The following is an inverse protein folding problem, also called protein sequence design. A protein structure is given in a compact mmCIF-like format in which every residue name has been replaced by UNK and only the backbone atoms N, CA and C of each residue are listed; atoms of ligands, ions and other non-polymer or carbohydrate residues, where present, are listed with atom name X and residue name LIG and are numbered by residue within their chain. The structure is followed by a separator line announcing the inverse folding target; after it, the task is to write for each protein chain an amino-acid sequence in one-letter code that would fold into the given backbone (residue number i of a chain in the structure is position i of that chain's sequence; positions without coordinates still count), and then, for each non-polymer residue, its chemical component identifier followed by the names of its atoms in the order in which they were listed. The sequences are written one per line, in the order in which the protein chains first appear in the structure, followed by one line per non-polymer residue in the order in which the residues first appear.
data_IF_831908669821
#
_entry.id   IF_831908669821
#
_cell.length_a   1.000
_cell.length_b   1.000
_cell.length_c   1.000
_cell.angle_alpha   90.00
_cell.angle_beta   90.00
_cell.angle_gamma   90.00
#
_symmetry.space_group_name_H-M   'P 1'
#
loop_
_entity.id
_entity.type
_entity.pdbx_description
1 polymer ?
#
# COMPACT_ATOMS: atom_id res chain seq x y z
N UNK A 1 -13.49 18.09 29.11
CA UNK A 1 -13.72 17.59 27.44
C UNK A 1 -13.91 18.61 26.78
N UNK A 2 -13.01 19.60 25.96
CA UNK A 2 -12.90 20.61 25.05
C UNK A 2 -13.78 19.85 24.22
N UNK A 3 -15.05 20.54 23.85
CA UNK A 3 -15.38 19.72 22.07
C UNK A 3 -14.31 20.75 21.57
N UNK A 4 -13.57 20.23 20.90
CA UNK A 4 -12.67 20.66 19.40
C UNK A 4 -14.21 20.69 18.44
N UNK A 5 -14.41 22.24 18.19
CA UNK A 5 -14.73 22.67 17.09
C UNK A 5 -14.35 22.09 15.71
N UNK A 6 -15.43 21.46 15.07
CA UNK A 6 -15.01 20.95 14.05
C UNK A 6 -14.70 21.61 12.75
N UNK A 7 -13.87 21.17 11.92
CA UNK A 7 -13.26 22.36 10.94
C UNK A 7 -14.01 21.72 9.61
N UNK A 8 -13.72 21.71 8.11
CA UNK A 8 -15.13 21.62 7.15
C UNK A 8 -15.40 20.19 6.67
N UNK A 9 -14.41 19.20 6.80
CA UNK A 9 -14.49 18.44 6.78
C UNK A 9 -15.69 17.13 7.26
N UNK A 10 -16.35 17.99 7.97
CA UNK A 10 -17.64 17.53 8.86
C UNK A 10 -18.88 17.36 7.57
N UNK A 11 -18.90 18.21 6.73
CA UNK A 11 -19.71 18.31 5.92
C UNK A 11 -18.96 17.19 4.57
N UNK A 12 -18.24 16.43 4.65
CA UNK A 12 -17.44 15.09 4.01
C UNK A 12 -18.41 14.30 4.01
N UNK A 13 -18.65 12.92 2.89
CA UNK A 13 -19.11 12.04 3.06
C UNK A 13 -18.41 11.00 3.34
N UNK A 14 -16.88 11.32 2.91
CA UNK A 14 -16.26 9.74 2.92
C UNK A 14 -15.51 10.07 4.30
N UNK A 15 -15.89 8.77 4.86
CA UNK A 15 -15.36 8.18 6.48
C UNK A 15 -13.81 8.80 6.76
N UNK A 16 -13.10 8.53 5.63
CA UNK A 16 -12.06 9.25 6.41
C UNK A 16 -11.36 10.35 5.88
N UNK A 17 -12.28 10.96 5.74
CA UNK A 17 -12.26 12.49 5.29
C UNK A 17 -12.98 13.02 6.99
N UNK A 18 -14.54 11.99 7.31
CA UNK A 18 -14.78 13.01 8.53
C UNK A 18 -14.33 12.39 9.63
N UNK A 19 -12.99 11.47 9.72
CA UNK A 19 -12.40 11.06 10.85
C UNK A 19 -11.15 12.23 11.56
N UNK A 20 -11.09 13.28 10.09
CA UNK A 20 -10.07 14.22 10.59
C UNK A 20 -11.01 15.88 11.04
N UNK A 21 -12.01 15.57 10.69
CA UNK A 21 -13.32 16.54 10.66
C UNK A 21 -12.92 17.38 12.37
N UNK A 22 -12.30 16.98 13.55
CA UNK A 22 -12.16 17.37 14.73
C UNK A 22 -10.30 17.19 14.95
N UNK A 23 -9.69 17.32 14.24
CA UNK A 23 -8.02 17.89 14.12
C UNK A 23 -8.26 19.13 13.88
N UNK A 24 -6.83 19.75 14.78
CA UNK A 24 -6.64 20.92 15.10
C UNK A 24 -6.21 21.68 13.69
N UNK A 25 -6.19 20.91 13.15
CA UNK A 25 -5.80 21.43 11.84
C UNK A 25 -7.07 21.51 11.03
N UNK A 26 -7.09 22.94 10.05
CA UNK A 26 -7.96 23.86 9.69
C UNK A 26 -8.35 23.06 8.27
N UNK A 27 -8.86 21.82 8.12
CA UNK A 27 -8.56 21.12 7.20
C UNK A 27 -9.76 21.88 6.37
N UNK A 28 -8.84 22.01 4.73
CA UNK A 28 -10.58 22.00 3.42
C UNK A 28 -10.57 20.92 3.03
N UNK A 29 -12.01 20.40 2.51
CA UNK A 29 -11.62 19.43 1.02
C UNK A 29 -11.31 19.72 -0.12
N UNK A 30 -10.52 18.95 -1.04
CA UNK A 30 -10.74 19.48 -2.04
C UNK A 30 -11.66 20.17 -3.08
N UNK A 31 -11.21 21.71 -2.97
CA UNK A 31 -11.91 22.26 -4.10
C UNK A 31 -11.80 23.99 -4.21
N UNK A 32 -12.50 24.50 -5.20
CA UNK A 32 -11.81 26.28 -5.87
C UNK A 32 -12.19 27.01 -3.90
N UNK A 33 -12.71 26.78 -3.45
CA UNK A 33 -12.49 27.28 -2.02
C UNK A 33 -11.35 27.67 -1.44
N UNK A 34 -10.69 26.31 -1.09
CA UNK A 34 -9.09 26.10 -0.95
C UNK A 34 -8.59 27.04 -1.41
N UNK A 35 -8.21 27.10 -2.32
CA UNK A 35 -7.38 27.74 -3.54
C UNK A 35 -7.54 29.17 -3.72
N UNK A 36 -9.06 29.59 -4.03
CA UNK A 36 -9.36 31.05 -3.50
C UNK A 36 -8.66 31.79 -2.39
N UNK A 37 -8.78 30.51 -1.35
CA UNK A 37 -8.26 31.23 0.20
C UNK A 37 -6.89 31.32 0.21
N UNK A 38 -6.05 30.39 -0.77
CA UNK A 38 -4.83 30.33 -0.59
C UNK A 38 -3.96 31.44 -1.97
N UNK A 39 -5.02 32.18 -2.71
CA UNK A 39 -4.74 33.42 -3.26
C UNK A 39 -4.75 34.71 -3.24
N UNK A 40 -6.08 34.57 -1.64
CA UNK A 40 -6.39 35.89 -0.96
C UNK A 40 -5.37 36.35 0.05
N UNK A 41 -4.68 35.06 0.93
CA UNK A 41 -3.81 35.33 1.50
C UNK A 41 -2.46 34.74 1.15
N UNK A 42 -2.25 34.67 0.21
CA UNK A 42 -1.06 34.52 -0.32
C UNK A 42 -0.32 33.50 0.27
N UNK A 43 -0.99 32.18 0.81
CA UNK A 43 -0.26 31.06 1.35
C UNK A 43 0.19 29.94 0.50
N UNK A 44 1.01 28.97 0.79
CA UNK A 44 1.00 27.88 -0.35
C UNK A 44 -0.12 27.00 0.56
N UNK A 45 0.11 26.16 -0.33
CA UNK A 45 -1.32 24.96 -0.12
C UNK A 45 -0.45 23.43 0.35
N UNK A 46 -0.52 22.97 2.06
CA UNK A 46 -0.52 21.71 2.18
C UNK A 46 -1.40 20.59 1.67
N UNK A 47 -1.11 20.00 0.97
CA UNK A 47 -2.08 18.81 0.66
C UNK A 47 -1.60 17.39 0.95
N UNK A 48 -2.45 16.79 2.26
CA UNK A 48 -2.18 15.19 2.22
C UNK A 48 -3.33 14.55 2.10
N UNK A 49 -2.88 13.93 0.97
CA UNK A 49 -3.59 12.26 0.31
C UNK A 49 -3.70 11.20 1.34
N UNK A 50 -4.97 10.62 1.94
CA UNK A 50 -4.59 9.34 2.13
C UNK A 50 -5.92 8.76 1.93
N UNK A 51 -5.96 7.30 2.49
CA UNK A 51 -7.48 6.61 2.29
C UNK A 51 -7.44 5.90 3.87
N UNK A 52 -8.68 5.42 3.95
CA UNK A 52 -9.28 4.30 5.22
C UNK A 52 -8.28 3.74 5.68
N UNK A 53 -7.96 2.65 5.02
CA UNK A 53 -6.93 1.19 5.86
C UNK A 53 -5.88 2.02 5.10
N UNK A 54 -5.46 3.20 5.30
CA UNK A 54 -4.05 3.22 5.01
C UNK A 54 -3.08 3.49 6.63
N UNK A 55 -2.21 2.62 7.01
CA UNK A 55 -1.67 2.54 8.29
C UNK A 55 -0.99 3.98 8.69
N UNK A 56 0.00 3.86 7.26
CA UNK A 56 0.87 5.36 7.46
C UNK A 56 0.19 6.68 7.19
N UNK A 57 -1.05 6.53 6.95
CA UNK A 57 -1.95 7.84 7.11
C UNK A 57 -2.48 8.24 8.49
N UNK A 58 -2.69 6.88 9.57
CA UNK A 58 -3.40 6.54 10.46
C UNK A 58 -2.23 7.04 11.60
N UNK A 59 -0.62 6.12 11.30
CA UNK A 59 0.52 7.16 12.02
C UNK A 59 0.37 8.00 11.67
N UNK A 60 0.93 8.91 10.82
CA UNK A 60 0.92 10.53 10.69
C UNK A 60 -0.42 11.04 10.92
N UNK A 61 -1.14 10.28 11.37
CA UNK A 61 -2.21 11.75 12.00
C UNK A 61 -2.48 11.74 13.41
N UNK A 62 -2.28 10.68 14.11
CA UNK A 62 -1.92 10.04 15.86
C UNK A 62 -0.90 11.21 15.92
N UNK A 63 0.53 11.13 15.42
CA UNK A 63 1.50 11.69 15.51
C UNK A 63 1.78 13.23 15.16
N UNK A 64 1.02 13.98 14.34
CA UNK A 64 1.46 14.94 13.56
C UNK A 64 -0.26 15.96 13.86
N UNK A 65 -1.05 15.58 12.70
CA UNK A 65 -2.22 15.94 12.64
C UNK A 65 -3.28 16.03 13.80
N UNK A 66 -3.21 15.26 14.95
CA UNK A 66 -4.18 15.84 16.15
C UNK A 66 -3.16 16.65 17.12
N UNK A 67 -1.90 17.04 17.15
CA UNK A 67 -0.96 17.63 17.23
C UNK A 67 -1.11 19.10 17.28
N UNK A 68 -1.55 19.52 18.34
CA UNK A 68 -1.59 21.39 18.76
C UNK A 68 -0.44 22.22 17.68
N UNK A 69 0.61 21.94 18.27
CA UNK A 69 2.02 22.58 17.68
C UNK A 69 2.16 22.53 16.67
N UNK A 70 1.96 21.27 15.74
CA UNK A 70 2.01 21.29 14.15
C UNK A 70 0.78 21.84 13.76
N UNK A 71 -0.54 21.49 14.41
CA UNK A 71 -1.81 22.62 13.67
C UNK A 71 -1.53 23.56 13.76
N UNK A 72 -0.76 24.15 14.61
CA UNK A 72 -0.39 25.77 14.60
C UNK A 72 0.28 26.52 13.43
N UNK A 73 1.52 25.61 13.18
CA UNK A 73 2.20 25.91 12.59
C UNK A 73 1.57 25.71 10.84
N UNK A 74 0.84 24.72 10.71
CA UNK A 74 -0.12 24.30 9.44
C UNK A 74 -1.07 25.29 9.02
N UNK A 75 -1.73 26.15 10.28
CA UNK A 75 -2.83 27.25 10.18
C UNK A 75 -2.17 28.38 10.21
N UNK A 76 -1.25 28.99 10.40
CA UNK A 76 -0.71 30.10 10.13
C UNK A 76 -0.09 30.23 9.11
N UNK A 77 0.87 29.26 8.26
CA UNK A 77 1.47 29.26 7.57
C UNK A 77 1.23 28.59 6.07
N UNK A 78 -0.14 27.40 6.00
CA UNK A 78 -0.90 27.25 4.69
C UNK A 78 -1.90 26.91 4.99
N UNK A 79 -2.64 26.97 3.95
CA UNK A 79 -3.90 26.30 3.24
C UNK A 79 -4.30 24.91 3.19
N UNK A 80 -4.38 24.10 4.25
CA UNK A 80 -4.19 22.72 4.52
C UNK A 80 -5.55 21.68 3.90
N UNK A 81 -5.22 20.72 3.09
CA UNK A 81 -6.17 20.34 2.30
C UNK A 81 -6.30 18.96 2.67
N UNK A 82 -6.72 18.24 2.64
CA UNK A 82 -6.98 17.00 2.54
C UNK A 82 -7.95 16.12 1.49
N UNK A 83 -7.49 14.94 1.37
CA UNK A 83 -8.20 13.95 -0.23
C UNK A 83 -7.86 12.93 0.19
N UNK A 84 -9.06 12.58 0.15
CA UNK A 84 -9.47 10.84 0.15
C UNK A 84 -8.78 10.32 -1.49
N UNK A 85 -7.97 9.50 -1.32
CA UNK A 85 -7.92 8.87 -3.18
C UNK A 85 -9.21 8.04 -3.20
N UNK A 86 -9.70 7.22 -2.64
CA UNK A 86 -10.95 6.50 -3.02
C UNK A 86 -11.69 7.25 -3.83
N UNK A 87 -12.13 8.50 -3.30
CA UNK A 87 -13.31 9.64 -3.48
C UNK A 87 -12.92 10.14 -4.87
N UNK A 88 -11.10 10.49 -4.85
CA UNK A 88 -10.31 11.41 -5.80
C UNK A 88 -9.31 10.69 -6.45
N UNK A 89 -9.24 9.91 -7.10
CA UNK A 89 -8.07 8.84 -7.77
C UNK A 89 -7.92 9.64 -8.71
N UNK A 90 -8.17 10.51 -9.68
CA UNK A 90 -7.57 11.87 -10.36
C UNK A 90 -6.92 12.75 -9.80
N UNK A 91 -6.87 12.85 -8.85
CA UNK A 91 -5.84 14.05 -7.97
C UNK A 91 -5.05 13.27 -7.74
N UNK A 92 -5.35 12.20 -6.83
CA UNK A 92 -4.11 11.06 -6.47
C UNK A 92 -2.96 10.57 -7.53
N UNK A 93 -3.83 10.32 -8.78
CA UNK A 93 -2.75 10.37 -10.04
C UNK A 93 -1.52 11.40 -10.19
N UNK A 94 -1.80 12.22 -10.52
CA UNK A 94 -1.28 13.71 -10.55
C UNK A 94 -0.50 13.54 -9.69
N UNK A 95 -0.35 13.78 -8.40
CA UNK A 95 0.48 14.44 -7.19
C UNK A 95 1.42 13.31 -6.73
N UNK A 96 0.78 11.82 -7.39
CA UNK A 96 1.63 10.41 -7.12
C UNK A 96 2.81 10.40 -8.09
N UNK A 97 2.43 10.49 -9.27
CA UNK A 97 3.29 11.06 -10.44
C UNK A 97 4.75 12.18 -10.24
N UNK A 98 3.60 13.07 -9.58
CA UNK A 98 5.29 14.45 -9.32
C UNK A 98 6.34 13.53 -7.84
N UNK A 99 5.41 12.65 -7.34
CA UNK A 99 6.23 12.67 -6.19
C UNK A 99 7.20 11.49 -6.60
N UNK A 100 6.80 10.70 -7.61
CA UNK A 100 7.80 9.65 -8.32
C UNK A 100 8.67 10.45 -8.76
N UNK A 101 8.58 11.46 -9.81
CA UNK A 101 9.18 12.42 -11.08
C UNK A 101 10.60 12.87 -9.43
N UNK A 102 9.74 13.65 -8.29
CA UNK A 102 10.66 14.12 -7.79
C UNK A 102 11.82 13.17 -6.86
N UNK A 103 11.04 12.33 -5.90
CA UNK A 103 11.67 11.02 -5.17
C UNK A 103 12.10 10.06 -6.07
N UNK A 104 11.96 9.56 -7.13
CA UNK A 104 12.01 8.22 -7.44
C UNK A 104 11.39 7.27 -6.64
N UNK A 105 10.09 7.64 -5.92
CA UNK A 105 9.09 6.63 -5.53
C UNK A 105 8.17 7.41 -5.13
N UNK A 106 7.16 6.45 -4.43
CA UNK A 106 5.64 7.22 -4.59
C UNK A 106 5.10 6.09 -3.25
N UNK A 107 4.15 6.57 -2.85
CA UNK A 107 3.38 5.97 -1.38
C UNK A 107 2.29 7.06 -0.64
N UNK A 108 1.49 6.44 0.20
CA UNK A 108 0.85 7.39 1.26
C UNK A 108 1.33 7.25 2.82
N UNK A 109 1.15 8.09 3.30
CA UNK A 109 0.44 9.50 2.69
C UNK A 109 1.22 10.14 2.18
N UNK A 110 0.41 10.99 1.17
CA UNK A 110 1.16 11.59 0.01
C UNK A 110 1.02 13.13 0.79
N UNK A 111 2.19 13.78 1.16
CA UNK A 111 2.15 15.09 1.67
C UNK A 111 2.87 15.70 -0.26
N UNK A 112 2.34 16.86 -0.67
CA UNK A 112 2.64 17.84 -1.68
C UNK A 112 2.41 19.32 -0.87
N UNK A 113 3.46 20.03 -1.35
CA UNK A 113 3.16 21.08 -1.08
C UNK A 113 2.65 22.05 -2.49
N UNK A 114 1.75 22.89 -3.20
CA UNK A 114 1.43 23.55 -4.20
C UNK A 114 1.27 25.14 -3.55
N UNK A 115 2.03 25.73 -5.41
CA UNK A 115 1.59 27.64 -5.15
C UNK A 115 0.02 27.26 -4.89
N UNK A 116 -0.69 28.52 -5.06
CA UNK A 116 -2.24 28.99 -4.75
C UNK A 116 -2.35 28.74 -6.30
N UNK A 117 -1.81 28.47 -7.04
CA UNK A 117 -2.06 28.35 -8.73
C UNK A 117 -2.46 26.62 -8.81
N UNK A 118 -2.39 25.70 -8.15
CA UNK A 118 -1.99 24.09 -8.02
C UNK A 118 -0.96 23.68 -8.53
N UNK A 119 0.12 24.41 -8.55
CA UNK A 119 1.61 23.96 -9.13
C UNK A 119 2.02 23.50 -8.26
N UNK A 120 2.82 22.43 -7.94
CA UNK A 120 3.53 21.46 -6.71
C UNK A 120 5.19 22.17 -7.16
N UNK A 121 5.33 22.13 -6.18
CA UNK A 121 6.65 22.63 -6.12
C UNK A 121 7.84 21.90 -5.04
N UNK A 122 6.72 20.55 -3.92
CA UNK A 122 7.87 19.97 -3.36
C UNK A 122 6.31 18.85 -3.26
N UNK A 123 7.33 17.06 -2.88
CA UNK A 123 6.52 16.24 -2.80
C UNK A 123 6.88 14.99 -2.13
N UNK A 124 6.45 14.71 -1.05
CA UNK A 124 6.96 13.36 -0.54
C UNK A 124 5.92 12.65 0.07
N UNK A 125 6.41 11.58 0.60
CA UNK A 125 5.59 10.25 1.20
C UNK A 125 4.79 11.08 2.72
N UNK A 126 5.37 9.88 3.54
CA UNK A 126 5.35 9.79 5.29
C UNK A 126 6.52 10.67 5.55
N UNK A 127 6.08 11.34 6.77
CA UNK A 127 7.00 12.13 7.58
C UNK A 127 7.20 12.43 8.89
N UNK A 128 8.01 11.71 9.84
CA UNK A 128 7.43 11.58 10.77
C UNK A 128 7.65 13.14 11.90
N UNK A 129 7.16 13.30 12.86
CA UNK A 129 6.56 14.75 13.36
C UNK A 129 7.82 15.73 13.72
N UNK A 130 8.90 15.22 14.11
CA UNK A 130 10.56 15.28 14.18
C UNK A 130 11.37 14.85 13.65
N UNK A 131 12.25 15.63 13.15
CA UNK A 131 13.34 14.75 12.77
C UNK A 131 14.16 13.63 13.54
N UNK A 132 14.36 12.41 12.69
CA UNK A 132 14.90 11.24 13.18
C UNK A 132 15.71 10.58 12.48
N UNK A 133 16.82 9.81 12.89
CA UNK A 133 17.46 9.15 12.17
C UNK A 133 17.89 9.34 10.62
N UNK A 134 18.07 10.55 10.52
CA UNK A 134 19.00 11.41 9.36
C UNK A 134 17.67 10.95 8.70
N UNK A 135 16.21 11.05 8.85
CA UNK A 135 14.63 11.57 8.22
C UNK A 135 14.18 13.01 8.81
N UNK A 136 14.10 13.72 7.46
CA UNK A 136 13.04 15.03 8.08
C UNK A 136 12.19 14.49 8.76
N UNK A 137 11.96 15.83 9.61
CA UNK A 137 10.84 15.75 10.11
C UNK A 137 9.50 16.76 9.70
N UNK A 138 8.18 16.72 9.56
CA UNK A 138 7.19 17.14 9.65
C UNK A 138 7.53 18.61 10.04
N UNK A 139 7.31 19.01 11.06
CA UNK A 139 7.74 20.40 11.81
C UNK A 139 8.95 21.43 11.04
N UNK A 140 10.19 20.61 10.55
CA UNK A 140 11.32 21.17 10.14
C UNK A 140 10.75 21.05 8.57
N UNK A 141 10.50 20.68 8.03
CA UNK A 141 10.00 20.81 6.61
C UNK A 141 9.28 21.96 6.20
N UNK A 142 7.92 21.87 7.38
CA UNK A 142 6.96 22.88 7.44
C UNK A 142 7.05 25.07 7.44
N UNK A 143 8.51 24.41 8.77
CA UNK A 143 8.68 25.60 9.13
C UNK A 143 9.65 26.45 7.92
N UNK A 144 10.76 25.42 7.05
CA UNK A 144 11.75 25.67 5.82
C UNK A 144 10.41 26.60 4.99
N UNK A 145 10.05 25.61 4.67
CA UNK A 145 8.74 25.93 3.20
C UNK A 145 7.97 27.18 3.81
N UNK A 146 7.57 27.46 4.47
CA UNK A 146 6.87 28.84 5.24
C UNK A 146 8.22 29.62 4.92
N UNK A 147 9.14 29.97 5.92
CA UNK A 147 10.51 30.71 5.38
C UNK A 147 10.93 31.44 3.82
N UNK A 148 10.77 30.03 3.45
CA UNK A 148 11.43 30.06 1.81
C UNK A 148 10.07 30.84 0.82
N UNK A 149 8.66 30.47 1.22
CA UNK A 149 7.58 30.99 0.53
C UNK A 149 7.76 32.58 1.11
N UNK A 150 7.68 33.36 2.32
CA UNK A 150 8.12 34.30 2.48
C UNK A 150 9.00 35.01 1.68
N UNK A 151 10.23 34.84 1.77
CA UNK A 151 11.37 35.21 1.55
C UNK A 151 12.00 35.11 0.03
N UNK A 152 11.06 34.15 -0.88
CA UNK A 152 11.38 33.64 -2.66
C UNK A 152 10.30 33.15 -3.04
N UNK A 153 9.21 33.49 -2.90
CA UNK A 153 7.29 32.62 -3.05
C UNK A 153 7.73 32.58 -4.90
N UNK A 154 8.45 33.80 -5.70
CA UNK A 154 8.85 33.54 -6.93
C UNK A 154 9.57 32.41 -6.89
N UNK A 155 10.69 32.11 -6.51
CA UNK A 155 11.52 30.86 -7.00
C UNK A 155 10.56 29.76 -6.82
N UNK A 156 9.77 29.29 -5.67
CA UNK A 156 9.13 28.22 -5.76
C UNK A 156 8.02 28.52 -6.61
N UNK A 157 7.67 29.43 -7.34
CA UNK A 157 6.71 29.07 -8.40
C UNK A 157 7.52 28.99 -9.35
N UNK A 158 8.64 29.43 -9.48
CA UNK A 158 9.07 28.62 -10.90
C UNK A 158 9.52 27.18 -10.96
N UNK A 159 9.86 27.25 -10.00
CA UNK A 159 9.98 25.20 -9.58
C UNK A 159 8.68 24.23 -9.81
N UNK A 160 7.46 25.01 -9.78
CA UNK A 160 6.45 24.44 -10.10
C UNK A 160 6.17 24.47 -11.55
N UNK A 161 6.42 25.20 -12.16
CA UNK A 161 6.86 25.60 -14.06
C UNK A 161 7.10 24.55 -14.42
N UNK A 162 8.43 24.20 -13.93
CA UNK A 162 9.53 23.34 -13.91
C UNK A 162 9.16 22.24 -14.35
N UNK A 163 8.70 21.74 -12.73
CA UNK A 163 8.37 20.45 -12.36
C UNK A 163 7.04 20.29 -13.32
N UNK A 164 6.22 20.76 -13.79
CA UNK A 164 4.88 20.69 -14.50
C UNK A 164 5.47 19.87 -16.15
N UNK A 165 6.72 21.21 -16.31
CA UNK A 165 6.82 20.91 -17.92
C UNK A 165 8.22 19.98 -18.07
N UNK A 166 8.52 19.21 -17.02
CA UNK A 166 9.42 18.61 -17.06
C UNK A 166 8.42 17.28 -16.94
N UNK A 167 7.86 16.85 -16.22
CA UNK A 167 6.77 15.93 -15.95
C UNK A 167 6.01 15.95 -17.85
N UNK A 168 5.76 17.03 -18.26
CA UNK A 168 5.24 17.15 -19.92
C UNK A 168 6.00 16.48 -20.59
N UNK A 169 6.93 16.88 -20.50
CA UNK A 169 8.09 16.45 -21.50
C UNK A 169 8.36 14.80 -21.32
N UNK A 170 8.29 14.21 -20.15
CA UNK A 170 8.47 12.78 -19.76
C UNK A 170 7.39 12.22 -20.61
N UNK A 171 6.16 12.72 -20.24
CA UNK A 171 4.78 12.22 -20.63
C UNK A 171 4.75 11.79 -22.19
N UNK A 172 5.45 12.94 -22.62
CA UNK A 172 5.42 13.10 -24.28
C UNK A 172 4.24 13.37 -25.13
N UNK A 173 4.43 13.25 -26.88
CA UNK A 173 3.09 14.02 -27.28
C UNK A 173 2.40 12.61 -27.19
N UNK A 174 1.23 12.19 -26.62
CA UNK A 174 0.66 11.24 -26.95
C UNK A 174 0.13 11.14 -28.76
N UNK A 175 1.18 10.09 -29.16
CA UNK A 175 1.25 10.08 -30.71
C UNK A 175 -0.29 9.05 -31.13
N UNK A 176 -0.44 9.91 -31.75
CA UNK A 176 -2.16 8.98 -32.33
C UNK A 176 -1.77 8.05 -32.96
N UNK A 177 -2.23 6.22 -32.27
CA UNK A 177 -2.41 5.39 -32.96
C UNK A 177 -2.40 3.86 -32.05
N UNK A 178 -2.12 2.85 -32.11
CA UNK A 178 -2.22 1.95 -31.38
C UNK A 178 -0.49 1.49 -30.91
N UNK A 179 -0.04 1.26 -30.04
CA UNK A 179 1.41 1.28 -29.59
C UNK A 179 1.89 -0.66 -30.25
N UNK A 180 2.84 0.17 -31.24
CA UNK A 180 3.46 -0.99 -31.83
C UNK A 180 4.50 -2.28 -31.04
N UNK A 181 4.64 -3.24 -31.75
CA UNK A 181 5.75 -4.22 -30.97
C UNK A 181 6.68 -4.16 -30.40
N UNK A 182 7.37 -2.99 -30.77
CA UNK A 182 8.78 -2.46 -29.89
C UNK A 182 8.28 -1.90 -29.09
N UNK A 183 7.48 -1.41 -28.33
CA UNK A 183 6.91 -0.91 -27.37
C UNK A 183 6.97 -2.08 -26.25
N UNK A 184 5.84 -3.31 -27.12
CA UNK A 184 6.01 -4.24 -26.01
C UNK A 184 7.10 -5.81 -25.65
N UNK A 185 8.22 -5.32 -26.05
CA UNK A 185 9.18 -5.71 -26.64
C UNK A 185 10.19 -4.98 -25.40
N UNK A 186 9.85 -3.89 -25.87
CA UNK A 186 10.69 -2.74 -24.63
C UNK A 186 10.27 -2.70 -22.99
N UNK A 187 8.85 -3.05 -22.86
CA UNK A 187 8.25 -3.32 -21.48
C UNK A 187 8.67 -4.97 -21.20
N UNK A 188 8.67 -5.47 -22.25
CA UNK A 188 9.05 -6.97 -21.19
C UNK A 188 10.95 -6.80 -20.84
N UNK A 189 11.46 -6.26 -22.14
CA UNK A 189 12.89 -5.92 -21.58
C UNK A 189 13.41 -5.51 -20.21
N UNK A 190 12.33 -4.21 -19.38
CA UNK A 190 12.57 -3.39 -18.53
C UNK A 190 12.04 -4.86 -17.38
N UNK A 191 10.98 -5.71 -17.76
CA UNK A 191 10.12 -6.54 -16.43
C UNK A 191 11.25 -7.54 -16.37
N UNK A 192 11.89 -8.18 -17.33
CA UNK A 192 13.60 -8.63 -17.61
C UNK A 192 14.40 -8.15 -16.22
N UNK A 193 14.75 -7.21 -16.86
CA UNK A 193 16.16 -6.46 -16.13
C UNK A 193 15.71 -6.05 -15.02
N UNK A 194 14.34 -5.64 -14.48
CA UNK A 194 14.27 -5.69 -13.05
C UNK A 194 13.54 -6.74 -12.18
N UNK A 195 13.59 -8.57 -12.92
CA UNK A 195 12.92 -9.08 -12.34
C UNK A 195 13.88 -9.84 -10.91
N UNK A 196 13.55 -10.05 -10.24
CA UNK A 196 14.30 -10.75 -8.93
C UNK A 196 14.05 -12.45 -8.63
N UNK A 197 15.18 -12.95 -10.12
CA UNK A 197 15.33 -14.42 -10.39
C UNK A 197 14.84 -15.25 -8.92
N UNK A 198 16.01 -14.65 -7.48
CA UNK A 198 15.95 -15.11 -6.20
C UNK A 198 14.64 -15.57 -5.67
N UNK A 199 13.66 -14.37 -5.58
CA UNK A 199 12.49 -14.61 -5.13
C UNK A 199 10.97 -13.93 -5.55
N UNK A 200 11.30 -13.99 -6.76
CA UNK A 200 10.04 -13.53 -7.47
C UNK A 200 9.82 -11.68 -7.39
N UNK A 201 8.92 -11.31 -8.12
CA UNK A 201 8.23 -10.30 -8.44
C UNK A 201 9.47 -9.41 -8.99
N UNK A 202 9.41 -7.87 -8.97
CA UNK A 202 10.20 -6.92 -9.85
C UNK A 202 10.64 -5.88 -9.24
N UNK A 203 11.83 -5.34 -9.34
CA UNK A 203 12.41 -4.51 -8.26
C UNK A 203 13.08 -5.23 -6.62
N UNK A 204 13.04 -3.81 -5.73
CA UNK A 204 13.60 -4.42 -4.11
C UNK A 204 12.55 -3.87 -3.57
N UNK A 205 12.89 -4.36 -2.29
CA UNK A 205 12.08 -3.63 -1.26
C UNK A 205 11.46 -2.55 -0.83
N UNK A 206 10.61 -2.47 -0.79
CA UNK A 206 9.46 -2.68 -0.53
C UNK A 206 8.76 -3.58 -1.70
N UNK A 207 8.12 -4.77 -2.01
CA UNK A 207 8.19 -5.55 -2.73
C UNK A 207 5.90 -5.76 -2.92
N UNK A 208 5.88 -5.18 -4.20
CA UNK A 208 4.25 -5.41 -4.56
C UNK A 208 3.99 -6.45 -5.95
N UNK A 209 2.76 -7.10 -5.20
CA UNK A 209 2.56 -7.72 -6.14
C UNK A 209 2.42 -7.67 -7.63
N UNK A 210 1.74 -6.56 -8.12
CA UNK A 210 2.06 -5.82 -9.73
C UNK A 210 1.40 -7.33 -10.24
N UNK A 211 -0.36 -7.58 -10.58
CA UNK A 211 -0.75 -8.42 -11.25
C UNK A 211 -1.11 -8.22 -12.68
N UNK A 212 -0.66 -7.18 -12.89
CA UNK A 212 -1.07 -6.41 -14.66
C UNK A 212 0.45 -6.78 -14.97
N UNK A 213 1.71 -6.69 -14.36
CA UNK A 213 2.83 -7.17 -14.38
C UNK A 213 2.68 -8.89 -15.47
N UNK A 214 2.35 -9.71 -14.16
CA UNK A 214 2.34 -10.73 -14.56
C UNK A 214 1.18 -11.41 -16.13
N UNK A 215 -0.09 -10.31 -15.64
CA UNK A 215 -0.84 -10.95 -17.01
C UNK A 215 -0.35 -10.07 -17.84
N UNK A 216 0.89 -9.09 -18.62
CA UNK A 216 1.49 -9.15 -19.32
C UNK A 216 2.13 -9.70 -19.43
N UNK A 217 3.14 -10.50 -18.87
CA UNK A 217 3.98 -11.71 -19.29
C UNK A 217 3.12 -12.66 -19.62
N UNK A 218 1.87 -12.99 -19.17
CA UNK A 218 1.40 -14.02 -20.11
C UNK A 218 0.66 -13.82 -21.19
N UNK A 219 0.43 -12.49 -21.88
CA UNK A 219 0.00 -12.09 -22.79
C UNK A 219 1.78 -12.40 -23.95
N UNK A 220 2.54 -12.31 -23.14
CA UNK A 220 3.62 -11.65 -24.29
C UNK A 220 4.00 -13.40 -24.43
N UNK A 221 4.99 -14.13 -23.32
CA UNK A 221 5.23 -15.66 -23.57
C UNK A 221 4.26 -16.13 -24.48
N UNK A 222 2.33 -15.89 -24.18
CA UNK A 222 1.69 -16.49 -25.32
C UNK A 222 1.92 -16.23 -27.22
N UNK A 223 2.03 -14.66 -27.09
CA UNK A 223 2.34 -14.14 -28.21
C UNK A 223 3.68 -14.23 -28.55
N UNK A 224 4.94 -14.10 -28.12
CA UNK A 224 6.25 -14.37 -28.95
C UNK A 224 7.05 -15.49 -28.40
N UNK A 225 6.39 -16.50 -27.90
CA UNK A 225 7.15 -18.05 -27.43
C UNK A 225 7.98 -17.76 -26.61
N UNK A 226 7.97 -16.71 -25.59
CA UNK A 226 9.12 -16.69 -24.99
C UNK A 226 9.05 -17.05 -23.20
N UNK A 227 9.46 -18.24 -23.12
CA UNK A 227 9.64 -19.20 -22.07
C UNK A 227 10.01 -18.52 -20.69
N UNK A 228 10.73 -17.62 -20.90
CA UNK A 228 11.19 -17.09 -19.51
C UNK A 228 10.21 -16.00 -19.16
N UNK A 229 9.70 -15.19 -20.25
CA UNK A 229 8.20 -14.57 -19.98
C UNK A 229 7.26 -15.52 -18.32
N UNK A 230 7.24 -16.83 -18.75
CA UNK A 230 6.47 -17.90 -17.84
C UNK A 230 7.03 -18.09 -16.67
N UNK A 231 8.74 -18.17 -17.22
CA UNK A 231 8.89 -18.59 -15.50
C UNK A 231 9.11 -17.54 -14.73
N UNK A 232 9.23 -16.06 -15.04
CA UNK A 232 8.84 -15.00 -14.55
C UNK A 232 7.77 -15.10 -13.61
N UNK A 233 6.30 -15.15 -14.35
CA UNK A 233 5.24 -15.64 -13.51
C UNK A 233 4.97 -16.23 -12.60
N UNK A 234 5.54 -17.79 -12.69
CA UNK A 234 5.39 -18.86 -12.04
C UNK A 234 5.96 -18.85 -10.99
N UNK A 235 7.61 -18.40 -10.85
CA UNK A 235 8.09 -18.04 -9.69
C UNK A 235 7.73 -16.47 -9.01
N UNK A 236 7.40 -15.53 -9.55
CA UNK A 236 6.58 -14.70 -8.73
C UNK A 236 5.33 -15.22 -8.10
N UNK A 237 4.31 -16.00 -8.67
CA UNK A 237 3.26 -16.29 -7.95
C UNK A 237 3.52 -17.19 -7.03
N UNK A 238 4.22 -18.34 -6.82
CA UNK A 238 4.78 -19.19 -5.82
C UNK A 238 5.61 -18.24 -5.10
N UNK A 239 6.58 -17.47 -5.29
CA UNK A 239 6.94 -16.77 -3.90
C UNK A 239 5.80 -15.66 -2.83
N UNK A 240 4.64 -15.43 -3.74
CA UNK A 240 4.31 -14.95 -3.07
C UNK A 240 3.38 -15.62 -2.20
N UNK A 241 2.27 -16.84 -3.07
CA UNK A 241 1.88 -17.86 -2.01
C UNK A 241 2.73 -18.37 -0.72
N UNK A 242 4.22 -18.71 -1.34
CA UNK A 242 4.78 -19.03 -0.14
C UNK A 242 5.53 -17.94 0.91
N UNK A 243 5.13 -16.65 0.76
CA UNK A 243 5.77 -15.63 1.55
C UNK A 243 4.24 -15.60 2.68
N UNK A 244 4.95 -14.78 3.52
CA UNK A 244 4.06 -14.35 4.72
C UNK A 244 2.64 -13.56 4.28
N UNK A 245 2.52 -12.43 2.66
CA UNK A 245 1.91 -12.00 2.50
C UNK A 245 0.56 -12.79 1.72
N UNK A 246 0.44 -14.15 1.68
CA UNK A 246 -0.68 -14.53 1.60
C UNK A 246 -0.56 -15.46 2.89
N UNK A 247 -2.28 -15.40 3.63
CA UNK A 247 -2.85 -15.81 4.85
C UNK A 247 -2.93 -16.91 4.35
N UNK A 248 -2.57 -18.16 4.67
CA UNK A 248 -2.49 -19.50 4.94
C UNK A 248 -3.76 -20.13 6.01
N UNK A 249 -4.04 -19.20 6.65
CA UNK A 249 -5.23 -19.64 7.74
C UNK A 249 -6.35 -19.06 6.79
N UNK A 250 -6.78 -17.39 6.95
CA UNK A 250 -8.06 -16.94 6.51
C UNK A 250 -8.13 -16.70 4.87
N UNK A 251 -6.91 -16.65 4.48
CA UNK A 251 -6.97 -16.78 2.97
C UNK A 251 -6.66 -15.06 2.49
N UNK A 252 -6.51 -14.59 1.39
CA UNK A 252 -6.40 -13.17 0.18
C UNK A 252 -4.79 -13.05 0.57
N UNK A 253 -4.55 -11.70 -0.07
CA UNK A 253 -3.23 -11.42 -0.15
C UNK A 253 -3.36 -10.17 0.52
N UNK A 254 -2.55 -9.79 1.45
CA UNK A 254 -1.80 -8.49 2.06
C UNK A 254 -1.09 -8.24 0.91
N UNK A 255 -1.23 -6.70 0.96
CA UNK A 255 -1.41 -5.60 -0.10
C UNK A 255 0.35 -5.37 -0.71
N UNK A 256 1.40 -5.79 0.23
CA UNK A 256 2.71 -5.53 -0.24
C UNK A 256 3.90 -6.25 0.70
N UNK A 257 4.95 -6.87 0.07
CA UNK A 257 6.14 -6.86 1.53
C UNK A 257 6.90 -6.09 1.81
N UNK A 258 6.84 -5.92 3.18
CA UNK A 258 8.19 -4.86 3.73
C UNK A 258 9.53 -5.64 3.15
N UNK A 259 9.67 -6.17 2.81
CA UNK A 259 10.98 -7.15 2.47
C UNK A 259 11.05 -7.26 1.31
N UNK A 260 12.34 -7.84 0.73
CA UNK A 260 12.63 -8.40 -0.91
C UNK A 260 11.88 -10.17 -0.68
N UNK A 261 11.74 -10.84 0.44
CA UNK A 261 11.74 -11.99 0.11
C UNK A 261 10.36 -12.43 0.46
N UNK A 262 9.46 -11.42 0.45
CA UNK A 262 8.03 -11.83 0.43
C UNK A 262 7.44 -12.68 1.69
N UNK A 263 7.99 -12.03 3.14
CA UNK A 263 8.03 -12.73 4.21
C UNK A 263 7.23 -11.51 5.31
N UNK A 264 7.42 -10.23 5.21
CA UNK A 264 6.74 -9.04 6.02
C UNK A 264 5.99 -8.59 5.12
N UNK A 265 4.39 -8.86 5.66
CA UNK A 265 3.11 -8.08 5.00
C UNK A 265 3.04 -6.86 5.12
N UNK A 266 2.69 -6.30 4.97
CA UNK A 266 1.66 -4.84 5.18
C UNK A 266 0.42 -5.24 4.95
N UNK A 267 -0.35 -5.70 6.67
CA UNK A 267 -1.05 -6.58 6.49
C UNK A 267 -2.40 -6.03 5.80
N UNK A 268 -2.42 -5.17 5.56
CA UNK A 268 -4.16 -4.46 4.32
C UNK A 268 -4.31 -5.18 3.42
N UNK A 269 -5.08 -5.55 3.26
CA UNK A 269 -5.91 -6.49 2.38
C UNK A 269 -6.72 -5.35 1.50
N UNK A 270 -6.34 -5.32 0.15
CA UNK A 270 -7.65 -4.57 -1.26
C UNK A 270 -8.25 -5.92 -1.84
N UNK A 271 -9.50 -5.07 -1.89
CA UNK A 271 -10.28 -6.21 -2.95
C UNK A 271 -9.57 -5.88 -4.27
N UNK A 272 -9.44 -5.16 -4.85
CA UNK A 272 -8.74 -4.79 -6.19
C UNK A 272 -6.97 -5.80 -6.62
N UNK A 273 -6.16 -5.82 -5.65
CA UNK A 273 -5.15 -6.60 -5.12
C UNK A 273 -5.98 -8.20 -5.42
N UNK A 274 -6.33 -8.56 -4.64
CA UNK A 274 -7.36 -9.90 -4.59
C UNK A 274 -7.80 -10.42 -5.70
N UNK A 275 -9.05 -9.52 -6.60
CA UNK A 275 -9.05 -9.92 -7.66
C UNK A 275 -8.35 -10.00 -8.68
N UNK A 276 -7.06 -9.22 -8.73
CA UNK A 276 -6.25 -9.01 -9.61
C UNK A 276 -5.11 -10.48 -9.86
N UNK A 277 -4.64 -10.59 -8.66
CA UNK A 277 -4.22 -11.98 -8.35
C UNK A 277 -5.12 -12.75 -8.64
N UNK A 278 -6.04 -12.98 -8.36
CA UNK A 278 -7.12 -14.23 -8.47
C UNK A 278 -7.37 -14.54 -10.54
N UNK A 279 -7.01 -13.34 -11.02
CA UNK A 279 -6.82 -13.45 -12.68
C UNK A 279 -5.65 -13.99 -13.05
N UNK A 280 -4.36 -13.67 -12.33
CA UNK A 280 -2.86 -14.03 -13.03
C UNK A 280 -2.68 -15.62 -12.60
N UNK A 281 -3.66 -16.15 -11.06
CA UNK A 281 -3.31 -16.86 -11.31
C UNK A 281 -4.50 -17.97 -11.36
N UNK A 282 -5.54 -17.97 -12.24
CA UNK A 282 -6.50 -18.67 -12.73
C UNK A 282 -5.39 -18.51 -14.12
N UNK A 283 -5.13 -17.20 -14.78
CA UNK A 283 -4.36 -17.45 -15.86
C UNK A 283 -3.39 -18.27 -16.42
N UNK A 284 -2.18 -18.38 -15.00
CA UNK A 284 -1.35 -19.22 -14.84
C UNK A 284 -1.89 -20.42 -15.08
N UNK A 285 -2.92 -21.25 -14.30
CA UNK A 285 -3.57 -22.16 -14.62
C UNK A 285 -3.83 -23.09 -15.75
N UNK A 286 -4.17 -21.91 -16.41
CA UNK A 286 -4.36 -22.24 -18.09
C UNK A 286 -3.21 -22.26 -18.89
N UNK A 287 -2.22 -21.45 -18.50
CA UNK A 287 -0.64 -21.35 -19.58
C UNK A 287 0.08 -22.77 -19.20
N UNK A 288 -0.75 -23.31 -17.88
CA UNK A 288 0.66 -24.45 -16.89
C UNK A 288 0.12 -25.82 -16.84
N UNK A 289 -1.30 -25.86 -16.92
CA UNK A 289 -2.12 -26.62 -16.40
C UNK A 289 -2.03 -26.99 -15.26
N UNK A 290 -0.97 -26.70 -14.66
CA UNK A 290 -0.95 -26.28 -12.60
C UNK A 290 -2.31 -26.40 -12.40
N UNK A 291 -2.95 -27.43 -11.81
CA UNK A 291 -3.91 -27.31 -10.68
C UNK A 291 -3.34 -26.47 -9.18
N UNK A 292 -2.48 -26.43 -8.82
CA UNK A 292 -2.05 -25.40 -7.72
C UNK A 292 -2.99 -24.34 -7.83
N UNK A 293 -2.15 -23.43 -9.09
CA UNK A 293 -2.65 -22.34 -9.11
C UNK A 293 -4.41 -21.70 -8.97
N UNK A 294 -4.81 -22.72 -9.84
CA UNK A 294 -6.52 -22.46 -9.60
C UNK A 294 -6.55 -22.77 -8.38
N UNK A 295 -6.67 -23.74 -7.25
CA UNK A 295 -6.43 -23.69 -5.98
C UNK A 295 -6.40 -22.66 -5.64
N UNK A 296 -5.21 -21.73 -5.19
CA UNK A 296 -4.97 -20.66 -4.77
C UNK A 296 -6.09 -19.53 -5.14
N UNK A 297 -6.47 -19.40 -6.34
CA UNK A 297 -7.40 -18.47 -6.61
C UNK A 297 -9.08 -18.90 -5.68
N UNK A 298 -8.97 -20.09 -5.89
CA UNK A 298 -9.93 -20.83 -4.97
C UNK A 298 -9.74 -20.01 -3.33
N UNK A 299 -8.95 -20.15 -2.66
CA UNK A 299 -9.01 -19.66 -1.71
C UNK A 299 -8.64 -18.17 -1.44
N UNK A 300 -8.35 -17.43 -2.82
CA UNK A 300 -8.33 -16.00 -2.72
C UNK A 300 -10.44 -15.85 -2.62
N UNK A 301 -11.01 -16.72 -3.79
CA UNK A 301 -12.60 -16.19 -3.53
C UNK A 301 -13.45 -16.92 -2.48
N UNK A 302 -12.80 -17.48 -1.74
CA UNK A 302 -13.45 -18.30 -0.36
C UNK A 302 -12.80 -16.85 1.07
N UNK A 303 -12.33 -16.32 0.28
CA UNK A 303 -11.42 -14.99 1.37
C UNK A 303 -12.51 -13.83 1.03
N UNK A 304 -12.69 -13.68 -0.23
CA UNK A 304 -13.84 -12.36 -0.96
C UNK A 304 -15.19 -12.59 -0.28
N UNK A 305 -15.73 -13.69 -0.42
CA UNK A 305 -16.87 -14.32 -0.09
C UNK A 305 -17.38 -14.03 1.46
N UNK A 306 -15.76 -14.46 2.06
CA UNK A 306 -16.25 -15.05 3.71
C UNK A 306 -16.10 -12.98 4.18
N UNK A 307 -15.10 -12.45 4.04
CA UNK A 307 -15.01 -11.31 4.66
C UNK A 307 -14.61 -9.67 3.76
N UNK A 308 -14.96 -9.77 2.70
CA UNK A 308 -15.13 -9.01 1.78
C UNK A 308 -16.41 -8.06 1.17
N UNK A 309 -17.47 -9.57 1.70
CA UNK A 309 -18.81 -9.66 0.62
C UNK A 309 -19.66 -8.93 2.16
N UNK A 310 -20.06 -7.98 1.39
CA UNK A 310 -21.54 -7.13 2.57
C UNK A 310 -22.69 -7.93 2.40
N UNK A 311 -23.24 -7.87 3.69
CA UNK A 311 -24.74 -9.07 3.53
C UNK A 311 -26.03 -8.48 2.32
N UNK A 312 -25.73 -6.93 1.85
CA UNK A 312 -26.46 -6.58 1.67
C UNK A 312 -26.07 -6.68 -0.46
N UNK A 313 -25.30 -7.28 -0.34
CA UNK A 313 -24.62 -8.00 -1.51
C UNK A 313 -23.33 -6.97 -2.37
N UNK A 314 -22.78 -6.10 -1.92
CA UNK A 314 -21.85 -5.27 -2.38
C UNK A 314 -20.30 -6.06 -2.09
N UNK A 315 -19.84 -5.37 -2.16
CA UNK A 315 -17.86 -5.43 -1.81
C UNK A 315 -17.38 -4.50 -1.05
N UNK A 316 -16.57 -4.79 -0.07
CA UNK A 316 -16.03 -3.33 0.74
C UNK A 316 -14.69 -3.52 -0.09
N UNK A 317 -13.84 -2.39 -0.34
CA UNK A 317 -13.31 -2.30 -1.33
C UNK A 317 -11.75 -2.29 -0.40
N UNK A 318 -11.41 -2.23 0.81
CA UNK A 318 -10.19 -2.92 1.54
C UNK A 318 -10.57 -3.83 3.09
N UNK A 319 -9.75 -4.30 3.55
CA UNK A 319 -9.55 -4.63 5.14
C UNK A 319 -8.27 -4.30 5.81
N UNK A 320 -8.57 -3.41 6.78
CA UNK A 320 -7.49 -2.49 7.56
C UNK A 320 -6.57 -3.50 8.06
N UNK A 321 -5.25 -2.89 8.11
CA UNK A 321 -3.95 -3.56 8.59
C UNK A 321 -3.89 -3.32 10.14
N UNK A 322 -4.52 -2.43 10.88
CA UNK A 322 -4.71 -2.43 12.51
C UNK A 322 -5.67 -3.15 12.81
N UNK A 323 -5.72 -3.65 13.88
CA UNK A 323 -6.41 -4.60 14.73
C UNK A 323 -6.27 -4.23 16.16
N UNK A 324 -7.19 -3.55 16.60
CA UNK A 324 -6.89 -3.32 18.01
C UNK A 324 -6.18 -2.17 18.43
N UNK A 325 -5.79 -1.43 17.11
CA UNK A 325 -4.45 -0.71 17.24
C UNK A 325 -3.00 -0.92 17.25
N UNK A 326 -3.22 -2.54 16.81
CA UNK A 326 -1.70 -3.12 16.57
C UNK A 326 -1.59 -3.74 15.35
N UNK A 327 -0.66 -3.30 14.41
CA UNK A 327 -0.63 -3.94 13.27
C UNK A 327 -0.37 -5.47 13.37
N UNK A 328 -1.20 -6.24 12.09
CA UNK A 328 -0.64 -7.48 12.53
C UNK A 328 -1.32 -8.59 13.36
N UNK A 329 -1.53 -7.96 14.49
CA UNK A 329 -2.35 -8.69 15.64
C UNK A 329 -2.43 -10.06 15.56
N UNK A 330 -3.63 -10.01 14.81
CA UNK A 330 -4.28 -11.32 14.43
C UNK A 330 -4.14 -12.50 13.18
N UNK A 331 -2.59 -11.81 12.85
CA UNK A 331 -1.83 -12.56 11.37
C UNK A 331 -0.22 -13.16 11.92
N UNK A 332 -0.17 -13.15 13.58
CA UNK A 332 0.83 -13.22 14.03
C UNK A 332 0.47 -14.71 15.18
N UNK A 333 1.23 -15.70 15.28
CA UNK A 333 1.05 -17.29 15.76
C UNK A 333 1.95 -17.06 16.66
N UNK A 334 2.14 -17.80 17.84
CA UNK A 334 3.21 -18.11 18.80
C UNK A 334 3.06 -19.93 18.84
N UNK A 335 3.81 -20.78 19.13
CA UNK A 335 3.88 -22.27 18.58
C UNK A 335 3.18 -22.78 19.86
N UNK A 336 2.93 -22.32 21.01
CA UNK A 336 1.44 -22.59 22.38
C UNK A 336 0.61 -22.30 21.50
N UNK A 337 -0.04 -21.27 20.95
CA UNK A 337 -1.34 -21.10 20.34
C UNK A 337 -1.05 -22.16 19.39
N UNK A 338 -0.48 -22.63 18.25
CA UNK A 338 -0.76 -23.90 17.41
C UNK A 338 -0.46 -24.92 17.72
N UNK A 339 -0.29 -25.51 18.95
CA UNK A 339 -0.59 -26.68 19.76
C UNK A 339 -1.68 -26.71 20.22
N UNK A 340 -2.62 -26.10 21.05
CA UNK A 340 -3.67 -25.72 21.76
C UNK A 340 -4.89 -26.12 20.99
N UNK A 341 -4.51 -25.75 19.50
CA UNK A 341 -5.33 -25.57 18.67
C UNK A 341 -5.45 -27.25 17.87
N UNK A 342 -4.19 -27.41 17.57
CA UNK A 342 -3.71 -28.43 16.90
C UNK A 342 -3.35 -30.45 17.64
N UNK A 343 -3.03 -29.66 18.87
CA UNK A 343 -2.29 -30.87 19.19
C UNK A 343 -0.96 -31.07 19.49
N UNK A 344 -0.30 -31.25 20.24
CA UNK A 344 1.50 -31.75 20.19
C UNK A 344 2.11 -31.70 18.49
N UNK A 345 1.67 -33.48 18.45
CA UNK A 345 2.11 -33.67 17.11
C UNK A 345 1.95 -33.01 15.75
N UNK A 346 0.63 -32.51 15.42
CA UNK A 346 0.73 -31.88 14.04
C UNK A 346 0.53 -30.63 14.10
N UNK A 347 0.70 -29.75 15.96
CA UNK A 347 1.10 -28.78 16.09
C UNK A 347 2.75 -28.45 15.98
N UNK A 348 3.27 -29.33 16.30
CA UNK A 348 5.17 -29.24 15.84
C UNK A 348 5.23 -29.09 14.60
N UNK A 349 4.54 -29.94 13.80
CA UNK A 349 4.97 -30.38 12.18
C UNK A 349 4.26 -28.94 11.20
N UNK A 350 3.24 -28.52 11.75
CA UNK A 350 2.35 -27.10 11.59
C UNK A 350 4.03 -26.00 11.89
N UNK A 351 4.05 -25.84 12.88
CA UNK A 351 5.76 -24.64 13.64
C UNK A 351 6.71 -24.79 13.18
N UNK A 352 7.31 -26.27 12.69
CA UNK A 352 8.27 -26.62 11.40
C UNK A 352 7.69 -26.00 10.16
N UNK A 353 6.77 -26.76 9.46
CA UNK A 353 6.45 -26.05 8.50
C UNK A 353 6.26 -24.59 7.52
N UNK A 354 5.74 -23.92 8.74
CA UNK A 354 5.32 -22.26 8.10
C UNK A 354 6.81 -21.49 9.01
N UNK A 355 7.65 -22.11 9.81
CA UNK A 355 8.51 -21.62 10.30
C UNK A 355 8.36 -20.63 11.47
N UNK A 356 7.19 -21.47 12.71
CA UNK A 356 6.92 -20.90 13.90
C UNK A 356 7.97 -20.92 14.66
N UNK A 357 8.47 -20.11 15.23
CA UNK A 357 9.73 -20.18 16.57
C UNK A 357 8.79 -19.41 17.78
N UNK A 358 9.54 -19.50 18.74
CA UNK A 358 9.75 -19.07 20.02
C UNK A 358 10.25 -17.74 19.91
N UNK A 359 11.51 -17.54 19.04
CA UNK A 359 12.15 -16.10 18.63
C UNK A 359 11.29 -14.99 17.69
N UNK A 360 10.22 -15.68 16.77
CA UNK A 360 9.28 -15.15 15.69
C UNK A 360 10.23 -15.39 14.46
N UNK A 361 9.81 -14.91 13.69
CA UNK A 361 10.55 -15.50 12.65
C UNK A 361 10.37 -13.70 11.42
N UNK A 362 10.09 -12.61 12.32
CA UNK A 362 10.56 -11.07 11.50
C UNK A 362 10.84 -10.51 12.91
N UNK A 363 11.31 -9.43 12.84
CA UNK A 363 11.82 -7.71 13.60
C UNK A 363 10.65 -6.99 12.95
N UNK A 364 9.94 -6.34 13.95
CA UNK A 364 8.74 -5.66 13.99
C UNK A 364 9.53 -4.19 13.98
N UNK A 365 10.26 -4.12 13.35
CA UNK A 365 11.34 -2.27 13.55
C UNK A 365 10.29 -1.32 13.79
N UNK A 366 9.26 -1.44 14.22
CA UNK A 366 8.40 0.11 14.49
C UNK A 366 7.64 -0.49 16.07
N UNK A 367 7.25 -1.21 16.39
CA UNK A 367 6.29 -1.55 17.60
C UNK A 367 7.22 -2.31 18.74
N UNK A 368 7.50 -1.61 19.74
CA UNK A 368 8.32 -2.70 21.18
C UNK A 368 7.43 -3.93 21.61
N UNK A 369 7.54 -5.10 21.56
CA UNK A 369 7.50 -5.92 22.14
C UNK A 369 6.55 -7.10 21.16
N UNK A 370 6.66 -6.96 20.11
CA UNK A 370 5.80 -8.29 19.27
C UNK A 370 6.49 -9.71 19.24
N UNK A 371 6.56 -10.52 19.51
CA UNK A 371 7.39 -11.99 18.68
C UNK A 371 6.29 -12.46 17.27
N UNK A 372 6.78 -11.31 16.23
CA UNK A 372 5.51 -12.26 15.27
C UNK A 372 5.99 -13.23 14.40
N UNK A 373 4.93 -13.98 14.66
CA UNK A 373 4.97 -15.77 13.65
C UNK A 373 4.34 -15.09 12.47
N UNK A 374 4.62 -14.83 10.61
CA UNK A 374 4.00 -14.72 9.95
C UNK A 374 4.18 -16.45 9.18
N UNK A 375 3.62 -16.88 8.17
CA UNK A 375 3.14 -18.02 8.38
C UNK A 375 3.78 -18.44 6.57
N UNK A 376 5.29 -18.20 6.48
CA UNK A 376 5.51 -18.53 5.32
C UNK A 376 5.83 -19.88 5.13
N UNK A 377 5.06 -20.54 3.54
CA UNK A 377 5.20 -21.98 3.25
C UNK A 377 6.61 -22.49 2.73
N UNK A 378 6.85 -23.59 3.29
CA UNK A 378 7.96 -23.87 2.32
C UNK A 378 7.45 -24.52 1.46
N UNK A 379 7.89 -24.35 0.22
CA UNK A 379 7.98 -24.84 -1.56
C UNK A 379 7.98 -25.84 -1.47
N UNK A 380 8.72 -26.82 -0.51
CA UNK A 380 8.99 -28.31 -0.89
C UNK A 380 7.83 -28.90 -0.21
N UNK A 381 7.11 -28.09 0.33
CA UNK A 381 5.51 -28.73 0.90
C UNK A 381 4.58 -28.68 0.56
N UNK A 382 4.09 -28.15 -0.47
CA UNK A 382 3.07 -27.62 -1.64
C UNK A 382 2.16 -28.95 -1.68
N UNK A 383 2.68 -29.91 -1.98
CA UNK A 383 2.10 -31.66 -2.16
C UNK A 383 1.23 -32.29 -0.79
N UNK A 384 1.26 -31.52 0.23
CA UNK A 384 1.15 -31.71 1.76
C UNK A 384 0.07 -30.97 2.07
N UNK A 385 -1.00 -30.68 0.73
CA UNK A 385 -2.22 -29.47 0.82
C UNK A 385 -3.38 -30.27 1.56
N UNK A 386 -2.97 -31.79 1.46
CA UNK A 386 -4.27 -32.46 2.02
C UNK A 386 -4.29 -32.36 4.01
N UNK A 387 -2.89 -32.27 4.21
CA UNK A 387 -2.97 -32.15 5.82
C UNK A 387 -3.42 -31.31 6.39
N UNK A 388 -2.81 -30.03 5.83
CA UNK A 388 -3.32 -28.86 5.94
C UNK A 388 -5.16 -28.76 5.99
N UNK A 389 -5.54 -29.02 4.88
CA UNK A 389 -7.17 -28.79 5.03
C UNK A 389 -7.68 -29.34 6.01
N UNK A 390 -7.40 -30.05 6.62
CA UNK A 390 -7.88 -30.53 7.97
C UNK A 390 -7.97 -30.02 8.97
N UNK A 391 -6.99 -28.99 9.35
CA UNK A 391 -6.33 -28.00 10.36
C UNK A 391 -6.98 -26.83 10.08
N UNK A 392 -7.11 -26.27 9.09
CA UNK A 392 -7.46 -24.79 8.82
C UNK A 392 -9.28 -25.28 9.25
N UNK A 393 -9.88 -25.42 9.57
CA UNK A 393 -11.24 -25.56 10.03
C UNK A 393 -11.78 -25.39 11.35
N UNK A 394 -10.88 -26.04 12.30
CA UNK A 394 -10.19 -25.87 13.75
C UNK A 394 -9.79 -24.70 14.40
N UNK A 395 -8.74 -24.12 13.00
CA UNK A 395 -8.66 -22.42 13.84
C UNK A 395 -9.74 -21.86 13.13
N UNK A 396 -9.85 -21.98 12.15
CA UNK A 396 -10.95 -20.49 11.72
C UNK A 396 -12.99 -20.77 12.68
N UNK A 397 -12.80 -21.70 13.26
CA UNK A 397 -13.86 -21.85 14.45
C UNK A 397 -13.51 -21.62 15.74
N UNK A 398 -12.44 -21.87 16.43
CA UNK A 398 -11.59 -21.44 17.65
C UNK A 398 -12.04 -19.26 17.15
N UNK A 399 -11.54 -18.95 16.31
CA UNK A 399 -11.69 -17.45 16.08
C UNK A 399 -12.63 -16.58 15.02
N UNK A 400 -13.28 -17.20 15.02
CA UNK A 400 -14.63 -16.26 15.13
C UNK A 400 -14.33 -15.25 15.92
N UNK A 401 -14.15 -13.94 14.91
CA UNK A 401 -13.76 -12.59 15.45
C UNK A 401 -16.10 -12.04 15.86
#
# INVERSE_FOLDING_TARGET
MMYLTPNRLIHEKSPYLLQHAHNPVDWYPWGDDAFRKAQEENKPVFVSIGYSTCHWCHVMERESFEDEEVADILNEGFISVKVDREERPDIDSVYMNVCQAMTGSGGWPLTVFLTPDRKPFFAGTYFPKHSRYGRLGLIELLIAVKEKWETHSHHLQGLGDDIINNIAERMGESMPGEPGSEVIHSCYEIMENTFDSRYGGFGNAPKFPTPHHLLFLLRYWKRFEEPFALEMVEKTLLGMYCGGIFDHIGFGFSRYSTDQVWLVPHFEKMLYDNALLSLAYLEACQATGKEFYAGVARDVFAYVLREMTSPEGGFYTAEDADSEGVEGKFYVWTPEQVKEVLGEDDGEYFCKSYGITEQGNFEVRYTPQQIGNVLPLKISLLGDTIRFTKILPVILSQHLF
#
